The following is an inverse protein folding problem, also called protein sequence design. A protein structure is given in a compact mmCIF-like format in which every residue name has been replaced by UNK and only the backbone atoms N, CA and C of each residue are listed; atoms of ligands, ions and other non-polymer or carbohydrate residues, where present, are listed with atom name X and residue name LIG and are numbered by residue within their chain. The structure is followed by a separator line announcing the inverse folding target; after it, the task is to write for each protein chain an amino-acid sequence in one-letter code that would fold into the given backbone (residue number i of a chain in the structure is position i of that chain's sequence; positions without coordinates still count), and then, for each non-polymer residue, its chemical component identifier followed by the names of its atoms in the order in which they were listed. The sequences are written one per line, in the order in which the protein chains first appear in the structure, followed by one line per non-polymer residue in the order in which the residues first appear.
data_IF_503148832877
#
_entry.id   IF_503148832877
#
_cell.length_a   1.000
_cell.length_b   1.000
_cell.length_c   1.000
_cell.angle_alpha   90.00
_cell.angle_beta   90.00
_cell.angle_gamma   90.00
#
_symmetry.space_group_name_H-M   'P 1'
#
loop_
_entity.id
_entity.type
_entity.pdbx_description
1 polymer ?
#
# COMPACT_ATOMS: atom_id res chain seq x y z
N UNK A 1 23.37 -14.43 -2.07
CA UNK A 1 21.79 -14.19 -1.12
C UNK A 1 20.67 -14.25 -2.00
N UNK A 2 19.91 -15.64 -1.70
CA UNK A 2 18.77 -15.46 -2.62
C UNK A 2 17.75 -14.44 -2.87
N UNK A 3 17.30 -14.44 -3.76
CA UNK A 3 15.99 -13.21 -4.17
C UNK A 3 15.09 -14.25 -2.73
N UNK A 4 14.62 -13.75 -1.88
CA UNK A 4 13.55 -14.15 -1.43
C UNK A 4 12.07 -14.15 -1.70
N UNK A 5 11.81 -14.55 -2.95
CA UNK A 5 10.61 -14.21 -3.06
C UNK A 5 9.72 -15.28 -2.93
N UNK A 6 8.47 -14.35 -1.90
CA UNK A 6 7.85 -15.67 -1.39
C UNK A 6 6.66 -16.71 -2.28
N UNK A 7 7.01 -18.05 -2.32
CA UNK A 7 6.68 -18.93 -3.21
C UNK A 7 4.75 -18.76 -2.83
N UNK A 8 4.20 -18.70 -3.55
CA UNK A 8 2.58 -18.37 -3.86
C UNK A 8 1.83 -18.03 -2.44
N UNK A 9 0.12 -17.74 -2.58
CA UNK A 9 -0.27 -16.74 -1.55
C UNK A 9 -0.32 -17.70 -0.31
N UNK A 10 -0.90 -17.43 1.09
CA UNK A 10 -0.81 -15.79 1.64
C UNK A 10 0.14 -15.71 1.73
N UNK A 11 0.78 -14.37 1.21
CA UNK A 11 2.44 -13.72 1.38
C UNK A 11 1.54 -12.93 2.28
N UNK A 12 2.32 -12.25 3.79
CA UNK A 12 1.79 -11.35 4.62
C UNK A 12 2.57 -10.38 4.15
N UNK A 13 2.58 -8.94 3.61
CA UNK A 13 3.47 -7.99 4.48
C UNK A 13 3.17 -6.87 5.23
N UNK A 14 4.01 -6.54 5.74
CA UNK A 14 3.44 -5.22 7.22
C UNK A 14 3.66 -4.08 6.92
N UNK A 15 3.18 -2.57 7.41
CA UNK A 15 3.85 -1.51 7.47
C UNK A 15 3.99 -1.09 8.88
N UNK A 16 4.82 -0.34 9.42
CA UNK A 16 4.53 0.17 10.72
C UNK A 16 4.42 1.15 10.77
N UNK A 17 3.34 2.04 10.79
CA UNK A 17 2.84 3.13 10.93
C UNK A 17 3.15 4.41 12.02
N UNK A 18 3.71 5.04 11.85
CA UNK A 18 3.97 6.38 13.02
C UNK A 18 3.95 8.28 12.35
N UNK A 19 3.50 8.85 13.39
CA UNK A 19 3.17 10.16 13.15
C UNK A 19 3.54 10.94 15.01
N UNK A 20 3.85 11.84 14.68
CA UNK A 20 4.04 12.59 15.79
C UNK A 20 3.01 12.41 17.14
N UNK A 21 3.08 11.90 18.41
CA UNK A 21 2.54 11.88 19.06
C UNK A 21 1.98 10.27 19.33
N UNK A 22 2.43 9.56 18.55
CA UNK A 22 1.78 8.28 18.70
C UNK A 22 3.02 7.32 18.29
N UNK A 23 2.60 6.36 19.08
CA UNK A 23 4.19 4.99 18.99
C UNK A 23 4.16 3.95 17.47
N UNK A 24 4.90 3.53 17.16
CA UNK A 24 5.03 2.94 15.77
C UNK A 24 3.91 1.75 15.93
N UNK A 25 2.99 1.30 14.90
CA UNK A 25 1.79 0.73 14.94
C UNK A 25 1.73 -0.42 14.18
N UNK A 26 1.42 -1.72 13.69
CA UNK A 26 1.27 -2.59 12.32
C UNK A 26 0.47 -2.39 11.82
N UNK A 27 -0.03 -2.30 10.17
CA UNK A 27 -0.40 -2.91 9.31
C UNK A 27 -0.23 -3.72 8.73
N UNK A 28 -0.94 -4.71 8.36
CA UNK A 28 -0.27 -6.51 8.03
C UNK A 28 -1.60 -6.12 6.67
N UNK A 29 -0.70 -6.49 5.76
CA UNK A 29 -1.50 -6.93 4.30
C UNK A 29 -1.50 -8.02 3.66
N UNK A 30 -2.21 -8.86 3.56
CA UNK A 30 -2.50 -10.07 2.50
C UNK A 30 -2.54 -9.78 1.14
N UNK A 31 -1.90 -10.42 0.42
CA UNK A 31 -2.33 -10.36 -0.90
C UNK A 31 -2.96 -11.56 -1.29
N UNK A 32 -4.36 -11.03 -1.55
CA UNK A 32 -5.49 -11.88 -2.26
C UNK A 32 -5.18 -12.49 -3.28
N UNK A 33 -3.90 -12.22 -4.35
CA UNK A 33 -3.89 -13.25 -5.57
C UNK A 33 -2.46 -13.26 -5.81
N UNK A 34 -2.03 -13.99 -7.06
CA UNK A 34 -0.43 -13.40 -6.93
C UNK A 34 -0.54 -12.80 -8.55
N UNK A 35 -0.36 -11.38 -8.09
CA UNK A 35 -0.49 -10.50 -8.98
C UNK A 35 1.26 -9.97 -9.48
N UNK A 36 1.46 -9.36 -10.39
CA UNK A 36 2.53 -8.36 -10.36
C UNK A 36 2.51 -7.40 -9.83
N UNK A 37 1.34 -6.14 -9.10
CA UNK A 37 1.69 -5.19 -8.37
C UNK A 37 1.81 -6.07 -7.15
N UNK A 38 1.17 -7.40 -6.26
CA UNK A 38 1.18 -7.63 -5.16
C UNK A 38 2.44 -8.10 -4.69
N UNK A 39 3.10 -8.73 -5.94
CA UNK A 39 4.56 -9.35 -5.96
C UNK A 39 5.37 -7.56 -5.96
N UNK A 40 5.29 -6.71 -7.18
CA UNK A 40 6.12 -5.75 -6.35
C UNK A 40 6.35 -4.81 -4.84
N UNK A 41 4.86 -4.94 -4.61
CA UNK A 41 4.29 -4.57 -3.54
C UNK A 41 5.54 -4.91 -2.03
N UNK A 42 5.42 -6.30 -2.35
CA UNK A 42 6.07 -7.19 -1.51
C UNK A 42 7.60 -7.02 -1.49
N UNK A 43 7.91 -7.20 -2.92
CA UNK A 43 9.22 -6.36 -2.98
C UNK A 43 9.99 -5.73 -2.43
N UNK A 44 8.74 -4.38 -2.87
CA UNK A 44 9.25 -3.04 -1.96
C UNK A 44 9.43 -2.80 -0.76
N UNK A 45 8.57 -3.85 -0.02
CA UNK A 45 8.43 -4.29 1.59
C UNK A 45 9.50 -4.44 2.41
N UNK A 46 10.12 -5.51 1.32
CA UNK A 46 11.18 -6.87 1.50
C UNK A 46 12.41 -5.38 1.49
N UNK A 47 12.78 -4.35 1.13
CA UNK A 47 13.88 -3.52 0.69
C UNK A 47 15.09 -4.34 0.32
N UNK A 48 14.78 -5.77 -0.60
CA UNK A 48 16.04 -6.41 -1.03
C UNK A 48 16.28 -5.89 -2.29
N UNK A 49 16.20 -5.33 -3.04
CA UNK A 49 16.74 -4.26 -4.10
C UNK A 49 16.94 -3.16 -3.99
N UNK A 50 17.24 -2.74 -2.84
CA UNK A 50 17.41 -1.09 -2.12
C UNK A 50 16.35 -0.36 -1.68
N UNK A 51 15.49 -0.31 -2.87
CA UNK A 51 14.50 0.58 -2.73
C UNK A 51 13.57 -0.20 -1.92
N UNK A 52 12.84 0.91 -1.30
CA UNK A 52 12.20 0.10 -0.22
C UNK A 52 10.90 1.18 0.50
N UNK A 53 10.02 0.60 0.75
CA UNK A 53 8.83 1.40 1.72
C UNK A 53 8.95 2.25 3.29
N UNK A 54 10.22 1.84 3.62
CA UNK A 54 10.37 2.54 5.04
C UNK A 54 11.20 3.94 4.84
N UNK A 55 10.79 4.08 5.54
CA UNK A 55 10.92 6.09 5.72
C UNK A 55 9.94 6.87 4.94
N UNK A 56 9.36 6.06 4.20
CA UNK A 56 8.27 6.68 2.52
C UNK A 56 7.05 7.23 3.51
N UNK A 57 6.14 8.03 3.36
CA UNK A 57 4.96 9.03 3.79
C UNK A 57 3.75 8.37 3.38
N UNK A 58 2.69 8.19 3.80
CA UNK A 58 1.78 8.88 3.57
C UNK A 58 1.30 10.55 2.93
N UNK A 59 1.08 10.28 1.59
CA UNK A 59 0.71 12.09 1.46
C UNK A 59 -0.36 12.44 0.47
N UNK A 60 -1.32 12.10 0.42
CA UNK A 60 -2.41 12.58 0.33
C UNK A 60 -3.71 11.27 0.79
N UNK A 61 -4.95 12.25 1.57
CA UNK A 61 -6.02 11.36 1.25
C UNK A 61 -7.05 11.55 0.53
N UNK A 62 -7.03 10.96 -0.53
CA UNK A 62 -8.75 10.89 -1.46
C UNK A 62 -9.85 10.87 -1.17
N UNK A 63 -10.58 11.59 -1.81
CA UNK A 63 -12.31 11.73 -1.33
C UNK A 63 -12.77 11.72 0.32
N UNK A 64 -11.99 12.82 1.72
CA UNK A 64 -12.15 12.82 2.90
C UNK A 64 -13.53 12.96 2.60
N UNK A 65 -14.15 12.20 3.45
CA UNK A 65 -15.82 11.78 3.90
C UNK A 65 -16.55 11.27 3.01
N UNK A 66 -16.18 10.61 2.02
CA UNK A 66 -16.76 10.49 1.07
C UNK A 66 -16.63 8.95 1.12
N UNK A 67 -17.42 8.08 0.38
CA UNK A 67 -17.59 6.55 -0.12
C UNK A 67 -16.24 6.80 -0.92
N UNK A 68 -15.12 5.48 -0.55
CA UNK A 68 -14.37 5.25 -1.30
C UNK A 68 -12.94 5.85 -0.49
N UNK A 69 -13.28 7.01 0.43
CA UNK A 69 -12.05 7.84 1.30
C UNK A 69 -10.65 6.22 0.86
N UNK A 70 -9.73 6.82 1.01
CA UNK A 70 -8.66 6.35 0.81
C UNK A 70 -6.99 6.99 1.41
N UNK A 71 -6.31 6.36 1.51
CA UNK A 71 -4.84 6.78 1.83
C UNK A 71 -3.74 6.55 0.83
N UNK A 72 -3.21 7.15 0.19
CA UNK A 72 -1.79 7.42 -0.39
C UNK A 72 -0.58 7.08 -0.03
N UNK A 73 0.06 6.19 -0.55
CA UNK A 73 1.53 6.19 0.19
C UNK A 73 2.30 5.14 -0.99
N UNK A 74 3.66 5.30 -0.17
CA UNK A 74 4.81 3.99 -1.79
C UNK A 74 5.38 5.02 -2.65
N UNK A 75 5.43 6.22 -2.50
CA UNK A 75 6.55 6.76 -3.24
C UNK A 75 8.11 7.36 -2.79
N UNK A 76 8.88 6.42 -2.70
CA UNK A 76 10.09 6.15 -2.15
C UNK A 76 11.22 7.13 -2.77
N UNK A 77 10.99 7.85 -4.06
CA UNK A 77 11.72 8.43 -4.45
C UNK A 77 11.46 10.09 -4.27
N UNK A 78 10.58 10.34 -4.59
CA UNK A 78 9.93 11.93 -4.11
C UNK A 78 9.05 12.15 -2.93
N UNK A 79 8.70 10.99 -2.36
CA UNK A 79 8.03 10.96 -1.21
C UNK A 79 6.86 12.42 -1.30
N UNK A 80 6.03 12.13 -1.83
CA UNK A 80 5.44 13.34 -2.00
C UNK A 80 3.93 13.05 -3.46
N UNK A 81 4.19 11.74 -4.02
CA UNK A 81 3.30 11.60 -5.15
C UNK A 81 3.69 12.05 -6.52
N UNK A 82 4.83 12.04 -6.45
CA UNK A 82 5.34 12.21 -7.79
C UNK A 82 6.61 11.26 -8.71
N UNK A 83 6.77 10.15 -7.71
CA UNK A 83 7.83 9.38 -8.27
C UNK A 83 7.50 7.86 -7.54
N UNK A 84 8.30 7.07 -7.38
CA UNK A 84 8.00 5.77 -7.15
C UNK A 84 8.12 4.86 -8.11
N UNK A 85 9.13 4.76 -8.98
CA UNK A 85 9.32 3.67 -10.40
C UNK A 85 8.98 2.21 -10.00
N UNK A 86 8.56 1.86 -11.06
CA UNK A 86 8.49 0.50 -11.04
C UNK A 86 9.61 -0.56 -11.36
N UNK A 87 10.03 -1.28 -9.93
CA UNK A 87 11.03 -2.43 -10.04
C UNK A 87 11.13 -3.82 -10.63
N UNK A 88 9.96 -3.94 -11.16
CA UNK A 88 9.80 -5.10 -11.91
C UNK A 88 9.36 -4.50 -13.38
N UNK A 89 9.78 -5.41 -14.45
CA UNK A 89 9.93 -4.69 -15.73
C UNK A 89 7.81 -5.40 -16.25
N UNK A 90 7.43 -5.92 -15.64
CA UNK A 90 6.58 -6.46 -16.09
C UNK A 90 5.31 -6.01 -15.82
N UNK A 91 5.31 -4.69 -14.83
CA UNK A 91 4.28 -4.28 -14.10
C UNK A 91 3.48 -3.34 -15.36
N UNK A 92 2.93 -4.19 -15.72
CA UNK A 92 1.83 -4.05 -17.46
C UNK A 92 0.73 -4.31 -17.26
N UNK A 93 -0.42 -4.05 -17.50
CA UNK A 93 -1.25 -4.20 -17.90
C UNK A 93 -2.65 -4.08 -16.88
N UNK A 94 -2.94 -2.80 -16.26
CA UNK A 94 -3.64 -2.81 -14.81
C UNK A 94 -5.29 -3.19 -15.42
N UNK A 95 -5.61 -4.23 -14.89
CA UNK A 95 -7.07 -4.62 -14.51
C UNK A 95 -7.39 -6.01 -13.99
N UNK A 96 -6.84 -5.85 -12.95
CA UNK A 96 -7.00 -7.19 -12.18
C UNK A 96 -8.03 -7.87 -11.40
N UNK A 97 -8.18 -6.97 -10.89
CA UNK A 97 -9.79 -7.11 -9.65
C UNK A 97 -10.41 -5.67 -9.31
N UNK A 98 -11.55 -5.86 -9.32
CA UNK A 98 -12.37 -4.61 -8.51
C UNK A 98 -12.93 -5.19 -7.74
N UNK A 99 -12.70 -4.35 -5.98
CA UNK A 99 -13.19 -4.51 -4.70
C UNK A 99 -13.56 -2.88 -4.09
N UNK A 100 -14.97 -3.56 -3.59
CA UNK A 100 -15.48 -2.09 -2.59
C UNK A 100 -15.10 -2.44 -1.12
N UNK A 101 -14.66 -3.11 -0.79
CA UNK A 101 -14.19 -3.48 0.87
C UNK A 101 -13.25 -2.13 1.39
N UNK A 102 -13.41 -1.66 2.52
CA UNK A 102 -12.76 -0.96 3.50
C UNK A 102 -11.69 -1.97 3.82
N UNK A 103 -10.22 -1.61 3.82
CA UNK A 103 -8.55 -2.40 3.59
C UNK A 103 -8.70 -2.89 2.55
N UNK A 104 -9.11 -2.56 1.16
CA UNK A 104 -8.86 -3.01 -0.08
C UNK A 104 -7.75 -2.26 -0.21
N UNK A 105 -6.28 -3.12 -1.02
CA UNK A 105 -4.82 -2.21 -1.25
C UNK A 105 -4.94 -2.64 -2.96
N UNK A 106 -4.55 -1.38 -3.29
CA UNK A 106 -4.93 -1.22 -4.86
C UNK A 106 -3.90 -0.40 -5.12
N UNK A 107 -3.30 0.10 -6.86
CA UNK A 107 -2.95 0.86 -6.81
C UNK A 107 -3.72 2.54 -7.49
N UNK A 108 -3.14 3.42 -7.02
CA UNK A 108 -4.08 4.32 -6.98
C UNK A 108 -4.85 4.95 -8.54
N UNK A 109 -4.07 4.72 -9.60
CA UNK A 109 -4.56 4.57 -10.56
C UNK A 109 -4.70 6.13 -11.43
N UNK A 110 -4.08 6.79 -10.91
CA UNK A 110 -4.51 8.45 -10.84
C UNK A 110 -3.00 9.47 -11.40
N UNK A 111 -1.66 8.56 -11.03
CA UNK A 111 -0.14 9.15 -10.85
C UNK A 111 0.49 8.48 -12.20
N UNK A 112 1.19 9.54 -13.14
CA UNK A 112 1.36 9.25 -14.74
C UNK A 112 2.29 8.44 -14.48
N UNK A 113 2.41 8.29 -15.78
CA UNK A 113 3.22 6.83 -16.58
C UNK A 113 4.78 6.39 -15.75
N UNK A 114 5.00 6.83 -14.49
CA UNK A 114 6.25 6.30 -13.94
C UNK A 114 5.68 5.68 -12.28
N UNK A 115 4.87 5.92 -12.08
CA UNK A 115 4.56 5.42 -11.05
C UNK A 115 3.86 3.82 -10.42
N UNK A 116 4.76 3.13 -10.41
CA UNK A 116 4.73 1.48 -10.15
C UNK A 116 4.51 0.80 -9.24
N UNK A 117 5.45 2.12 -7.95
CA UNK A 117 5.29 1.67 -6.40
C UNK A 117 4.31 2.17 -5.64
N UNK A 118 3.47 2.75 -6.25
CA UNK A 118 2.74 3.59 -4.65
C UNK A 118 1.31 2.68 -4.76
N UNK A 119 0.73 3.35 -3.60
CA UNK A 119 -0.37 2.06 -3.40
C UNK A 119 -1.68 2.96 -2.22
N UNK A 120 -2.39 2.69 -2.82
CA UNK A 120 -4.12 3.25 -2.14
C UNK A 120 -4.67 2.18 -0.76
N UNK A 121 -4.76 2.26 0.34
CA UNK A 121 -5.25 1.97 1.15
C UNK A 121 -7.12 2.66 1.55
N UNK A 122 -7.97 1.67 1.32
CA UNK A 122 -9.25 2.26 0.94
C UNK A 122 -9.61 2.03 2.52
N UNK A 123 -10.69 3.44 3.46
CA UNK A 123 -10.88 3.41 4.73
C UNK A 123 -12.09 3.83 5.10
N UNK A 124 -12.87 3.84 4.32
CA UNK A 124 -14.48 3.88 4.25
C UNK A 124 -14.92 2.91 2.72
N UNK A 125 -16.00 2.98 3.42
CA UNK A 125 -16.90 1.81 2.55
C UNK A 125 -17.29 2.66 0.92
N UNK A 126 -17.21 1.86 -0.07
CA UNK A 126 -17.85 2.49 -1.28
C UNK A 126 -19.56 2.35 -1.07
N UNK A 127 -20.10 2.87 -2.06
CA UNK A 127 -21.72 2.36 -2.06
C UNK A 127 -21.57 1.32 -3.05
N UNK A 128 -22.90 0.57 -2.91
CA UNK A 128 -23.20 -0.97 -3.36
C UNK A 128 -22.66 -0.99 -4.98
N UNK A 129 -22.13 -1.92 -5.71
CA UNK A 129 -21.82 -2.01 -6.92
C UNK A 129 -20.78 -0.81 -7.39
N UNK A 130 -20.14 -0.11 -6.50
CA UNK A 130 -18.99 0.70 -6.11
C UNK A 130 -17.72 0.18 -5.80
N UNK A 131 -16.11 0.28 -6.20
CA UNK A 131 -15.10 -0.15 -5.71
C UNK A 131 -13.82 0.77 -7.10
N UNK A 132 -12.88 0.37 -5.93
CA UNK A 132 -11.36 0.67 -6.44
C UNK A 132 -11.39 -0.61 -7.31
N UNK A 133 -10.22 -0.07 -8.55
CA UNK A 133 -9.55 -1.49 -9.17
C UNK A 133 -8.46 -1.34 -9.09
N UNK A 134 -7.53 -2.92 -9.87
CA UNK A 134 -6.25 -3.35 -9.60
C UNK A 134 -5.77 -3.48 -7.81
N UNK A 135 -7.16 -4.21 -7.29
CA UNK A 135 -6.21 -4.48 -5.92
C UNK A 135 -5.46 -5.95 -6.02
N UNK A 136 -4.96 -5.66 -5.30
CA UNK A 136 -3.72 -6.88 -4.96
C UNK A 136 -3.61 -7.21 -3.36
N UNK A 137 -4.09 -6.77 -2.71
CA UNK A 137 -4.20 -6.92 -1.35
C UNK A 137 -5.17 -6.57 -0.04
N UNK A 138 -5.42 -6.73 0.72
CA UNK A 138 -6.30 -6.57 1.78
C UNK A 138 -5.83 -6.70 3.18
N UNK A 139 -6.23 -5.27 4.05
CA UNK A 139 -5.65 -5.17 5.49
C UNK A 139 -6.18 -6.08 6.37
N UNK A 140 -5.27 -6.96 6.75
CA UNK A 140 -5.52 -8.12 8.22
C UNK A 140 -5.74 -7.94 9.29
N UNK A 141 -4.95 -7.09 9.35
CA UNK A 141 -4.32 -6.48 10.56
C UNK A 141 -4.16 -4.57 10.80
N UNK A 142 -4.88 -4.32 11.72
CA UNK A 142 -4.46 -3.22 11.86
C UNK A 142 -5.00 -1.41 10.85
N UNK A 143 -6.21 -2.34 10.52
CA UNK A 143 -7.21 -1.55 9.89
C UNK A 143 -7.43 -0.07 10.42
N UNK A 144 -7.91 -0.26 11.97
CA UNK A 144 -7.77 1.12 12.39
C UNK A 144 -6.91 2.22 12.34
N UNK A 145 -5.39 1.38 12.60
CA UNK A 145 -4.17 1.89 12.20
C UNK A 145 -4.30 2.94 11.01
N UNK A 146 -4.86 2.66 9.92
CA UNK A 146 -5.11 3.50 8.21
C UNK A 146 -6.01 3.94 8.74
N UNK A 147 -6.64 3.85 9.58
CA UNK A 147 -7.83 4.81 9.26
C UNK A 147 -7.96 5.83 10.56
N UNK A 148 -7.24 5.98 11.55
CA UNK A 148 -6.74 7.00 12.46
C UNK A 148 -5.47 7.66 11.63
N UNK A 149 -4.60 7.16 10.76
CA UNK A 149 -3.43 7.82 10.22
C UNK A 149 -4.23 8.63 8.88
N UNK A 150 -5.42 8.32 8.29
CA UNK A 150 -6.38 8.88 7.19
C UNK A 150 -7.16 10.44 8.07
N UNK A 151 -6.97 10.28 9.50
CA UNK A 151 -7.79 11.66 10.20
C UNK A 151 -6.52 12.54 10.78
N UNK A 152 -4.98 12.59 10.52
CA UNK A 152 -3.86 13.16 11.13
C UNK A 152 -4.03 14.12 10.02
N UNK A 153 -3.55 15.17 10.62
CA UNK A 153 -3.63 16.57 9.62
C UNK A 153 -1.93 17.13 9.86
N UNK A 154 -0.83 17.80 8.77
CA UNK A 154 -1.16 17.09 7.62
C UNK A 154 -0.65 15.50 7.48
N UNK A 155 -1.31 14.87 6.59
CA UNK A 155 -0.92 13.37 6.15
C UNK A 155 0.81 12.72 6.35
N UNK A 156 1.44 14.01 5.53
CA UNK A 156 2.73 13.67 5.60
C UNK A 156 3.43 13.54 6.16
N UNK A 157 3.10 13.73 7.64
CA UNK A 157 3.81 13.49 8.76
C UNK A 157 3.62 12.37 9.41
N UNK A 158 2.57 11.05 8.63
CA UNK A 158 2.81 9.62 8.97
C UNK A 158 3.98 9.02 7.99
N UNK A 159 4.40 8.48 8.34
CA UNK A 159 5.43 7.74 8.08
C UNK A 159 5.84 6.12 8.31
N UNK A 160 5.58 5.43 7.35
CA UNK A 160 6.15 4.37 7.33
C UNK A 160 7.66 3.82 8.16
N UNK A 161 7.98 3.75 9.07
CA UNK A 161 8.83 3.59 10.16
C UNK A 161 9.61 2.15 9.72
N UNK A 162 8.95 1.23 9.67
CA UNK A 162 9.37 0.32 9.24
C UNK A 162 8.37 -0.90 8.36
N UNK A 163 9.14 -1.83 7.64
CA UNK A 163 8.15 -2.45 6.43
C UNK A 163 8.93 -3.79 6.52
N UNK A 164 8.19 -5.17 5.98
CA UNK A 164 8.24 -5.96 5.75
C UNK A 164 7.74 -7.60 5.39
N UNK A 165 8.17 -8.52 5.04
CA UNK A 165 7.42 -9.63 4.75
C UNK A 165 7.70 -10.36 6.01
N UNK A 166 6.10 -11.01 6.57
CA UNK A 166 6.15 -12.29 6.99
C UNK A 166 6.08 -13.68 6.52
N UNK A 167 7.02 -14.51 7.11
CA UNK A 167 6.87 -15.69 6.87
C UNK A 167 5.87 -16.11 7.19
N UNK A 168 5.73 -17.19 6.43
CA UNK A 168 4.37 -18.24 7.13
C UNK A 168 4.97 -18.83 7.98
N UNK A 169 4.46 -19.56 9.07
CA UNK A 169 4.71 -20.66 10.32
C UNK A 169 5.05 -22.06 9.72
#
# INVERSE_FOLDING_TARGET
MGEVMPASPPCEAFLDLAWPGSAARRVVVSLVRDTPLGRHFVLLCSGQRGACYANTRLFEVPGVGWPGECVWGGDYEANGGTGGAALLPDLDHYEYWRSGKVGAVSWPGWCSEVDGAQFSITTREWHPGAGVFNVFGEVVRGLNVVQEAAQHRPITEVTVVQCGVLLPR
#
